data_IF_998385605651
#
_entry.id   IF_998385605651
#
_cell.length_a   1.000
_cell.length_b   1.000
_cell.length_c   1.000
_cell.angle_alpha   90.00
_cell.angle_beta   90.00
_cell.angle_gamma   90.00
#
_symmetry.space_group_name_H-M   'P 1'
#
loop_
_entity.id
_entity.type
_entity.pdbx_description
1 polymer ?
#
# COMPACT_ATOMS: atom_id res chain seq x y z
N UNK A 1 15.28 -22.93 19.91
CA UNK A 1 15.30 -20.89 19.81
C UNK A 1 17.05 -20.64 19.76
N UNK A 2 17.18 -21.27 20.96
CA UNK A 2 18.93 -21.05 21.32
C UNK A 2 20.13 -21.89 20.24
N UNK A 3 19.31 -23.15 19.52
CA UNK A 3 20.37 -23.69 18.83
C UNK A 3 20.25 -23.24 17.39
N UNK A 4 19.81 -23.05 17.24
CA UNK A 4 19.30 -21.98 15.55
C UNK A 4 19.56 -20.71 15.71
N UNK A 5 20.05 -19.73 16.94
CA UNK A 5 20.20 -18.10 16.87
C UNK A 5 18.82 -17.31 16.18
N UNK A 6 17.86 -17.79 16.40
CA UNK A 6 17.03 -17.22 15.67
C UNK A 6 16.62 -16.00 16.36
N UNK A 7 16.96 -14.67 15.54
CA UNK A 7 16.58 -13.92 15.98
C UNK A 7 15.26 -12.86 15.41
N UNK A 8 14.42 -13.79 15.25
CA UNK A 8 13.08 -12.97 15.03
C UNK A 8 12.18 -13.74 14.33
N UNK A 9 10.38 -13.73 14.50
CA UNK A 9 9.61 -14.94 13.66
C UNK A 9 8.56 -14.22 12.99
N UNK A 10 8.48 -14.84 11.80
CA UNK A 10 9.00 -16.19 11.35
C UNK A 10 10.25 -16.60 10.77
N UNK A 11 10.95 -17.30 10.91
CA UNK A 11 11.96 -17.57 10.58
C UNK A 11 11.68 -18.54 9.82
N UNK A 12 12.58 -18.54 8.60
CA UNK A 12 12.76 -19.78 7.48
C UNK A 12 14.00 -20.51 7.27
N UNK A 13 14.25 -21.89 7.53
CA UNK A 13 15.19 -22.20 6.80
C UNK A 13 15.40 -23.10 5.96
N UNK A 14 15.97 -22.97 4.72
CA UNK A 14 16.08 -23.69 3.63
C UNK A 14 17.85 -24.89 3.44
N UNK A 15 17.18 -25.70 3.60
CA UNK A 15 18.00 -27.32 3.77
C UNK A 15 19.08 -26.64 5.11
N UNK A 16 18.66 -26.43 6.30
CA UNK A 16 19.18 -26.34 7.30
C UNK A 16 19.98 -25.21 7.63
N UNK A 17 20.10 -24.48 6.20
CA UNK A 17 20.66 -22.89 6.61
C UNK A 17 19.39 -21.88 7.03
N UNK A 18 19.55 -20.67 7.02
CA UNK A 18 19.24 -19.37 7.54
C UNK A 18 18.50 -18.91 6.35
N UNK A 19 17.53 -18.80 5.99
CA UNK A 19 16.64 -18.18 4.58
C UNK A 19 16.42 -16.96 4.31
N UNK A 20 15.43 -16.42 5.58
CA UNK A 20 14.85 -15.49 5.93
C UNK A 20 14.23 -15.26 7.36
N UNK A 21 13.83 -14.19 8.00
CA UNK A 21 13.53 -13.88 9.21
C UNK A 21 12.42 -12.45 8.85
N UNK A 22 11.75 -12.34 10.11
CA UNK A 22 10.23 -10.96 10.08
C UNK A 22 9.60 -11.30 9.21
N UNK A 23 8.71 -10.71 8.90
CA UNK A 23 7.50 -10.36 8.02
C UNK A 23 8.46 -9.66 6.68
N UNK A 24 8.72 -11.08 5.88
CA UNK A 24 8.48 -10.64 4.54
C UNK A 24 7.43 -11.33 3.66
N UNK A 25 7.67 -10.59 2.66
CA UNK A 25 6.61 -10.96 1.60
C UNK A 25 6.76 -12.01 0.83
N UNK A 26 5.73 -12.47 0.33
CA UNK A 26 5.74 -14.02 0.32
C UNK A 26 6.49 -13.90 -1.89
N UNK A 27 5.87 -12.90 -2.21
CA UNK A 27 6.81 -12.49 -3.78
C UNK A 27 8.29 -12.44 -3.19
N UNK A 28 8.88 -11.85 -2.45
CA UNK A 28 10.47 -11.57 -2.23
C UNK A 28 10.86 -13.49 -1.84
N UNK A 29 10.14 -14.23 -1.17
CA UNK A 29 10.87 -15.59 -0.83
C UNK A 29 11.24 -16.17 -2.10
N UNK A 30 9.55 -15.98 -2.80
CA UNK A 30 9.47 -17.21 -3.93
C UNK A 30 10.62 -16.42 -5.15
N UNK A 31 11.26 -15.03 -5.76
CA UNK A 31 11.84 -14.28 -6.00
C UNK A 31 13.67 -15.42 -5.90
N UNK A 32 13.79 -15.25 -3.98
CA UNK A 32 15.06 -15.45 -3.51
C UNK A 32 15.09 -17.15 -3.76
N UNK A 33 14.09 -17.89 -3.68
CA UNK A 33 13.90 -19.10 -4.43
C UNK A 33 14.46 -19.19 -5.45
N UNK A 34 13.91 -18.74 -5.98
CA UNK A 34 13.94 -18.81 -8.14
C UNK A 34 15.07 -18.90 -7.77
N UNK A 35 16.45 -17.76 -7.40
CA UNK A 35 17.52 -17.37 -7.81
C UNK A 35 18.49 -18.47 -7.15
N UNK A 36 17.87 -19.21 -6.56
CA UNK A 36 18.69 -20.41 -5.51
C UNK A 36 18.40 -21.64 -6.71
N UNK A 37 17.21 -21.54 -6.84
CA UNK A 37 16.75 -22.74 -8.03
C UNK A 37 16.50 -22.14 -9.47
N UNK A 38 16.63 -22.07 -10.30
CA UNK A 38 16.35 -21.48 -11.01
C UNK A 38 15.50 -22.13 -12.02
N UNK A 39 15.55 -23.38 -11.60
CA UNK A 39 14.21 -24.72 -12.50
C UNK A 39 13.46 -24.86 -11.18
N UNK A 40 13.03 -24.05 -10.59
CA UNK A 40 11.68 -24.43 -9.49
C UNK A 40 10.63 -24.13 -10.36
N UNK A 41 9.36 -24.72 -10.38
CA UNK A 41 8.12 -24.08 -10.96
C UNK A 41 8.18 -23.85 -12.51
N UNK A 42 9.15 -24.64 -13.34
CA UNK A 42 9.26 -25.06 -14.56
C UNK A 42 8.20 -26.32 -15.10
N UNK A 43 7.10 -25.99 -14.27
CA UNK A 43 6.48 -26.97 -15.24
C UNK A 43 6.39 -26.88 -16.46
N UNK A 44 6.39 -28.05 -17.43
CA UNK A 44 5.99 -27.90 -18.75
C UNK A 44 4.94 -27.37 -19.17
N UNK A 45 5.20 -25.95 -19.36
CA UNK A 45 4.32 -24.58 -19.88
C UNK A 45 3.03 -25.31 -20.82
N UNK A 46 1.52 -25.99 -19.78
CA UNK A 46 0.60 -26.00 -20.35
C UNK A 46 -0.22 -24.66 -20.47
N UNK A 47 0.58 -24.16 -22.12
CA UNK A 47 -0.21 -23.14 -22.15
C UNK A 47 -1.21 -22.46 -22.00
N UNK A 48 -2.07 -21.91 -20.98
CA UNK A 48 -3.53 -21.36 -20.80
C UNK A 48 -4.01 -21.21 -22.16
N UNK A 49 -5.36 -21.33 -22.30
CA UNK A 49 -5.98 -21.35 -24.15
C UNK A 49 -6.45 -19.41 -24.02
N UNK A 50 -6.23 -19.44 -24.81
CA UNK A 50 -6.70 -17.53 -25.29
C UNK A 50 -7.80 -17.74 -24.61
N UNK A 51 -7.55 -16.27 -23.49
CA UNK A 51 -8.28 -15.91 -22.39
C UNK A 51 -9.43 -15.12 -23.50
N UNK A 52 -10.43 -14.67 -22.96
CA UNK A 52 -11.24 -13.40 -23.59
C UNK A 52 -11.00 -12.18 -23.07
N UNK A 53 -10.75 -12.19 -21.43
CA UNK A 53 -10.25 -11.14 -20.63
C UNK A 53 -8.70 -11.72 -20.18
N UNK A 54 -7.95 -10.68 -20.04
CA UNK A 54 -7.24 -10.82 -18.39
C UNK A 54 -6.95 -9.48 -18.15
N UNK A 55 -7.28 -9.81 -17.07
CA UNK A 55 -7.35 -8.74 -15.67
C UNK A 55 -5.84 -8.46 -14.98
N UNK A 56 -4.75 -7.37 -15.10
CA UNK A 56 -4.13 -7.04 -14.55
C UNK A 56 -3.92 -6.19 -13.19
N UNK A 57 -3.65 -6.85 -12.36
CA UNK A 57 -4.15 -6.27 -11.01
C UNK A 57 -4.74 -7.34 -9.90
N UNK A 58 -4.54 -7.52 -8.69
CA UNK A 58 -5.61 -8.20 -7.52
C UNK A 58 -6.29 -7.47 -6.02
N UNK A 59 -6.35 -6.31 -6.67
CA UNK A 59 -7.10 -5.08 -5.87
C UNK A 59 -8.47 -5.29 -5.69
N UNK A 60 -9.37 -4.93 -4.72
CA UNK A 60 -10.75 -4.76 -5.30
C UNK A 60 -11.24 -4.58 -6.77
N UNK A 61 -10.85 -3.84 -7.38
CA UNK A 61 -11.01 -3.35 -8.44
C UNK A 61 -11.16 -4.34 -9.76
N UNK A 62 -9.61 -5.01 -9.45
CA UNK A 62 -9.45 -6.04 -10.21
C UNK A 62 -10.17 -7.56 -10.50
N UNK A 63 -10.52 -7.89 -9.14
CA UNK A 63 -11.38 -9.18 -8.20
C UNK A 63 -12.52 -8.59 -8.81
N UNK A 64 -13.20 -7.52 -8.48
CA UNK A 64 -14.64 -7.11 -9.36
C UNK A 64 -14.70 -7.38 -10.34
N UNK A 65 -13.72 -6.93 -11.32
CA UNK A 65 -13.99 -7.04 -12.58
C UNK A 65 -13.95 -8.72 -12.56
N UNK A 66 -12.97 -9.58 -12.76
CA UNK A 66 -13.02 -10.82 -13.28
C UNK A 66 -14.12 -11.57 -12.66
N UNK A 67 -14.64 -11.25 -11.29
CA UNK A 67 -16.02 -12.44 -10.98
C UNK A 67 -17.17 -11.81 -12.38
N UNK A 68 -17.16 -10.48 -12.15
CA UNK A 68 -18.24 -10.05 -13.31
C UNK A 68 -18.36 -10.46 -14.58
N UNK A 69 -16.95 -10.93 -15.02
CA UNK A 69 -16.85 -11.01 -16.59
C UNK A 69 -16.56 -12.60 -16.32
N UNK A 70 -16.26 -13.26 -15.28
CA UNK A 70 -16.84 -14.63 -15.13
C UNK A 70 -18.60 -15.48 -15.20
N UNK A 71 -18.98 -14.04 -14.49
CA UNK A 71 -20.23 -14.46 -14.28
C UNK A 71 -21.02 -14.02 -15.77
N UNK A 72 -20.36 -13.50 -16.74
CA UNK A 72 -20.88 -13.22 -18.07
C UNK A 72 -20.36 -14.71 -18.65
N UNK A 73 -19.84 -15.84 -18.56
CA UNK A 73 -18.93 -16.66 -19.06
C UNK A 73 -17.78 -17.01 -19.98
N UNK A 74 -17.47 -15.33 -19.87
CA UNK A 74 -16.29 -15.62 -20.63
C UNK A 74 -14.76 -15.68 -20.04
N UNK A 75 -14.12 -16.33 -20.58
CA UNK A 75 -12.76 -17.13 -20.42
C UNK A 75 -11.53 -15.74 -19.40
N UNK A 76 -11.36 -16.15 -18.36
CA UNK A 76 -10.72 -15.27 -17.87
C UNK A 76 -9.87 -15.33 -17.02
N UNK A 77 -8.30 -14.52 -16.67
CA UNK A 77 -7.34 -15.13 -16.36
C UNK A 77 -6.98 -13.83 -15.58
N UNK A 78 -6.62 -13.68 -14.04
CA UNK A 78 -6.38 -12.59 -13.53
C UNK A 78 -4.98 -12.46 -12.92
N UNK A 79 -4.09 -11.36 -12.79
CA UNK A 79 -2.52 -12.03 -12.68
C UNK A 79 -2.24 -10.44 -11.37
N UNK A 80 -1.27 -10.53 -10.54
CA UNK A 80 -1.42 -10.00 -9.54
C UNK A 80 -0.21 -10.32 -8.72
N UNK A 81 0.60 -9.84 -8.40
CA UNK A 81 1.44 -10.07 -7.04
C UNK A 81 1.11 -10.03 -6.44
N UNK A 82 0.21 -9.43 -5.64
CA UNK A 82 -1.05 -9.92 -4.69
C UNK A 82 -2.26 -9.77 -4.29
N UNK A 83 -3.09 -10.61 -4.13
CA UNK A 83 -4.48 -10.49 -4.19
C UNK A 83 -4.75 -9.58 -2.72
N UNK A 84 -5.65 -8.10 -2.79
CA UNK A 84 -6.04 -7.75 -2.14
C UNK A 84 -5.87 -5.84 -2.46
N UNK A 85 -4.77 -5.73 -2.85
CA UNK A 85 -3.77 -4.74 -3.07
C UNK A 85 -3.93 -4.00 -1.86
N UNK A 86 -3.81 -3.03 -2.31
CA UNK A 86 -3.50 -1.51 -0.70
C UNK A 86 -4.56 -1.73 0.37
N UNK A 87 -5.53 -2.45 0.17
CA UNK A 87 -7.07 -2.90 0.98
C UNK A 87 -6.45 -3.57 2.23
N UNK A 88 -5.72 -4.67 1.79
CA UNK A 88 -5.00 -5.93 2.48
C UNK A 88 -4.02 -4.44 3.54
N UNK A 89 -3.68 -3.35 3.65
CA UNK A 89 -2.63 -2.74 4.53
C UNK A 89 -3.24 -2.38 5.93
N UNK A 90 -4.54 -2.29 5.46
CA UNK A 90 -5.80 -1.07 6.49
C UNK A 90 -6.11 -1.72 7.70
N UNK A 91 -6.04 -1.24 8.90
CA UNK A 91 -5.71 -2.16 10.23
C UNK A 91 -7.74 -2.27 10.66
N UNK A 92 -8.22 -1.12 10.25
CA UNK A 92 -9.39 -0.59 10.75
C UNK A 92 -10.39 -0.45 9.58
N UNK A 93 -11.45 -0.64 8.54
CA UNK A 93 -12.23 -0.52 8.41
C UNK A 93 -14.03 -0.53 8.31
N UNK A 94 -14.33 0.84 8.75
CA UNK A 94 -15.41 1.39 9.36
C UNK A 94 -16.20 2.31 8.71
N UNK A 95 -16.14 2.21 7.59
CA UNK A 95 -16.31 3.00 6.60
C UNK A 95 -16.89 2.78 5.08
N UNK A 96 -16.93 1.24 5.02
CA UNK A 96 -17.68 0.17 4.04
C UNK A 96 -18.81 0.11 4.12
N UNK A 97 -20.32 0.21 3.13
CA UNK A 97 -20.90 0.23 3.41
C UNK A 97 -21.30 -1.09 3.78
N UNK A 98 -22.39 -1.55 4.29
CA UNK A 98 -22.94 -2.60 4.82
C UNK A 98 -21.98 -3.77 5.89
N UNK A 99 -20.86 -2.68 6.29
CA UNK A 99 -20.25 -3.60 6.90
C UNK A 99 -19.51 -2.78 8.23
N UNK A 100 -20.06 -3.08 9.16
CA UNK A 100 -20.23 -1.98 10.35
C UNK A 100 -18.82 -2.10 11.20
N UNK A 101 -17.62 -3.05 11.09
CA UNK A 101 -16.46 -2.84 11.27
C UNK A 101 -15.77 -4.49 10.78
N UNK A 102 -14.35 -3.81 9.65
CA UNK A 102 -13.79 -4.97 9.52
C UNK A 102 -12.12 -4.60 9.67
N UNK A 103 -11.47 -5.73 9.19
CA UNK A 103 -10.14 -5.45 8.84
C UNK A 103 -9.25 -5.48 7.77
N UNK A 104 -8.63 -4.42 6.46
CA UNK A 104 -8.18 -4.81 5.50
C UNK A 104 -7.78 -6.19 5.00
N UNK A 105 -6.74 -7.48 6.01
CA UNK A 105 -6.70 -9.17 5.49
C UNK A 105 -8.11 -9.42 5.67
N UNK A 106 -9.25 -9.58 6.60
CA UNK A 106 -10.67 -9.97 6.54
C UNK A 106 -11.25 -9.61 5.44
N UNK A 107 -11.74 -8.46 4.63
CA UNK A 107 -12.22 -8.03 3.63
C UNK A 107 -11.58 -8.47 2.12
N UNK A 108 -10.34 -8.75 1.92
CA UNK A 108 -8.99 -8.90 0.91
C UNK A 108 -9.60 -10.68 0.91
N UNK A 109 -9.38 -11.25 1.79
CA UNK A 109 -9.63 -12.82 2.16
C UNK A 109 -10.92 -12.88 1.75
N UNK A 110 -12.15 -12.34 2.38
CA UNK A 110 -13.30 -12.52 1.82
C UNK A 110 -13.48 -11.94 0.14
N UNK A 111 -12.84 -11.35 0.07
CA UNK A 111 -12.95 -11.24 -1.64
C UNK A 111 -12.20 -11.98 -2.47
N UNK A 112 -11.01 -12.48 -1.93
CA UNK A 112 -10.39 -13.80 -2.18
C UNK A 112 -11.39 -14.89 -2.69
N UNK A 113 -12.03 -15.27 -1.65
CA UNK A 113 -12.96 -16.35 -1.41
C UNK A 113 -13.91 -16.34 -2.39
N UNK A 114 -14.31 -15.22 -2.65
CA UNK A 114 -15.45 -14.53 -3.55
C UNK A 114 -15.06 -15.39 -5.03
N UNK A 115 -14.07 -14.47 -5.36
CA UNK A 115 -13.07 -15.16 -6.43
C UNK A 115 -13.01 -16.27 -7.07
N UNK A 116 -12.89 -17.23 -6.25
CA UNK A 116 -12.55 -18.25 -5.91
C UNK A 116 -13.68 -19.36 -6.35
N UNK A 117 -15.05 -18.92 -6.11
CA UNK A 117 -16.72 -19.66 -6.57
C UNK A 117 -16.68 -19.29 -8.10
N UNK A 118 -15.65 -18.67 -8.43
CA UNK A 118 -15.74 -18.26 -10.41
C UNK A 118 -14.58 -19.26 -11.12
N UNK A 119 -14.92 -19.39 -12.48
CA UNK A 119 -13.77 -20.27 -12.78
C UNK A 119 -12.94 -19.20 -13.52
N UNK A 120 -12.21 -18.66 -12.66
CA UNK A 120 -11.18 -17.34 -13.17
C UNK A 120 -9.67 -18.31 -12.67
N UNK A 121 -8.69 -18.02 -13.63
CA UNK A 121 -7.59 -18.50 -14.09
C UNK A 121 -6.92 -17.72 -12.63
N UNK A 122 -6.57 -18.01 -11.50
CA UNK A 122 -5.60 -16.80 -10.56
C UNK A 122 -4.21 -17.02 -11.01
N UNK A 123 -3.32 -16.03 -11.60
CA UNK A 123 -1.75 -16.26 -11.33
C UNK A 123 -1.21 -15.32 -10.28
N UNK A 124 -1.31 -15.50 -8.94
CA UNK A 124 -0.74 -14.92 -8.00
C UNK A 124 0.46 -15.02 -8.33
N UNK A 125 1.48 -14.10 -7.47
CA UNK A 125 2.82 -14.17 -7.60
C UNK A 125 3.71 -13.64 -8.46
N UNK A 126 2.36 -13.23 -9.42
CA UNK A 126 3.16 -12.94 -10.96
C UNK A 126 3.29 -11.22 -11.28
N UNK A 127 4.31 -10.65 -11.51
CA UNK A 127 4.16 -9.42 -12.44
C UNK A 127 4.01 -9.43 -13.87
N UNK A 128 3.46 -8.28 -14.50
CA UNK A 128 3.54 -8.34 -15.89
C UNK A 128 4.93 -7.49 -16.06
N UNK A 129 5.18 -8.38 -17.22
CA UNK A 129 6.80 -7.70 -17.49
C UNK A 129 5.93 -6.60 -18.58
N UNK A 130 5.76 -7.35 -19.61
CA UNK A 130 5.59 -6.11 -21.06
C UNK A 130 3.96 -6.99 -21.43
N UNK A 131 3.78 -6.10 -22.49
CA UNK A 131 2.28 -6.52 -23.15
C UNK A 131 2.50 -6.28 -24.53
N UNK A 132 2.70 -6.89 -25.47
CA UNK A 132 2.30 -6.78 -27.16
C UNK A 132 0.68 -7.01 -27.59
N UNK A 133 1.08 -5.54 -28.49
CA UNK A 133 0.04 -5.73 -29.18
C UNK A 133 -0.52 -6.16 -30.03
N UNK A 134 -1.75 -6.37 -30.33
CA UNK A 134 -2.20 -7.20 -31.69
C UNK A 134 -4.20 -7.53 -31.61
N UNK A 135 -4.34 -7.97 -32.50
CA UNK A 135 -5.69 -8.79 -32.36
C UNK A 135 -5.83 -9.57 -30.97
N UNK A 136 -5.18 -10.82 -30.91
CA UNK A 136 -4.73 -11.08 -29.95
C UNK A 136 -3.19 -11.00 -29.23
N UNK A 137 -3.87 -10.46 -27.85
CA UNK A 137 -2.30 -9.74 -27.12
C UNK A 137 -1.84 -11.15 -26.63
N UNK A 138 -0.40 -10.42 -26.19
CA UNK A 138 0.27 -11.38 -25.42
C UNK A 138 1.08 -10.69 -24.37
N UNK A 139 0.73 -11.21 -22.99
CA UNK A 139 0.99 -11.03 -21.89
C UNK A 139 2.35 -11.87 -21.29
N UNK A 140 3.33 -11.01 -21.07
CA UNK A 140 4.71 -11.36 -20.63
C UNK A 140 5.04 -11.60 -19.19
N UNK A 141 4.99 -12.83 -18.20
CA UNK A 141 4.94 -12.30 -17.03
C UNK A 141 6.25 -12.23 -16.40
N UNK A 142 6.90 -12.66 -15.03
CA UNK A 142 7.84 -12.44 -14.36
C UNK A 142 8.53 -14.02 -14.59
N UNK A 143 7.57 -14.49 -14.77
CA UNK A 143 8.32 -16.52 -14.99
C UNK A 143 8.74 -16.38 -16.06
N UNK A 144 8.82 -15.89 -17.01
CA UNK A 144 8.75 -16.19 -19.04
C UNK A 144 6.97 -16.95 -19.20
N UNK A 145 6.36 -17.18 -18.51
CA UNK A 145 4.92 -17.35 -19.29
C UNK A 145 4.36 -15.99 -20.29
N UNK A 146 3.98 -16.89 -21.24
CA UNK A 146 2.81 -15.86 -22.22
C UNK A 146 1.52 -16.33 -22.21
N UNK A 147 0.42 -15.57 -21.85
CA UNK A 147 -0.69 -15.72 -21.64
C UNK A 147 -1.32 -15.07 -22.78
N UNK A 148 -1.93 -15.39 -23.84
CA UNK A 148 -3.18 -14.74 -24.68
C UNK A 148 -4.57 -14.48 -24.77
N UNK A 149 -4.68 -13.52 -25.01
CA UNK A 149 -6.06 -13.02 -24.25
C UNK A 149 -6.51 -11.66 -25.98
N UNK A 150 -8.22 -11.75 -25.85
CA UNK A 150 -8.54 -10.81 -26.67
C UNK A 150 -8.61 -9.12 -26.28
N UNK A 151 -9.12 -9.71 -25.03
CA UNK A 151 -8.84 -7.92 -24.23
C UNK A 151 -8.36 -8.10 -22.92
N UNK A 152 -7.79 -6.75 -22.56
CA UNK A 152 -7.23 -6.75 -21.14
C UNK A 152 -7.89 -5.39 -20.17
N UNK A 153 -7.87 -5.76 -18.83
CA UNK A 153 -8.31 -4.43 -18.02
C UNK A 153 -6.91 -4.32 -17.28
N UNK A 154 -6.72 -3.50 -17.22
CA UNK A 154 -5.73 -3.03 -16.64
C UNK A 154 -6.55 -2.42 -15.18
N UNK A 155 -5.84 -2.87 -14.13
CA UNK A 155 -6.53 -2.55 -12.52
C UNK A 155 -5.20 -2.45 -11.45
N UNK A 156 -3.89 -2.21 -12.21
CA UNK A 156 -2.99 -2.19 -11.15
C UNK A 156 -2.75 -0.94 -10.05
N UNK A 157 -3.90 -0.40 -9.74
CA UNK A 157 -3.70 0.47 -8.60
C UNK A 157 -2.55 1.80 -8.79
N UNK A 158 -2.42 2.08 -7.40
CA UNK A 158 -1.23 2.87 -7.31
C UNK A 158 -0.61 2.56 -5.40
N UNK A 159 0.43 2.90 -5.09
CA UNK A 159 1.06 2.71 -4.49
C UNK A 159 1.41 4.12 -3.31
N UNK A 160 1.29 4.36 -2.06
CA UNK A 160 1.62 5.71 -1.57
C UNK A 160 3.22 5.56 -1.61
N UNK A 161 3.17 6.97 -2.08
CA UNK A 161 4.83 7.54 -1.80
C UNK A 161 5.03 7.55 -0.57
N UNK A 162 6.14 6.73 -0.33
CA UNK A 162 6.86 6.95 1.06
C UNK A 162 7.69 8.18 1.23
N UNK A 163 7.99 8.75 1.81
CA UNK A 163 9.06 9.33 2.75
C UNK A 163 10.97 9.06 2.79
N UNK A 164 10.57 8.30 3.34
CA UNK A 164 12.03 7.33 3.23
C UNK A 164 12.53 7.78 4.31
N UNK A 165 12.50 8.06 5.50
CA UNK A 165 12.99 8.90 6.52
C UNK A 165 13.04 7.52 7.34
N UNK A 166 14.43 7.51 8.53
CA UNK A 166 13.92 6.57 9.98
C UNK A 166 12.97 6.75 10.14
N UNK A 167 12.50 5.71 10.76
CA UNK A 167 11.44 5.69 11.54
C UNK A 167 10.03 5.55 10.52
N UNK A 168 9.82 5.72 9.52
CA UNK A 168 8.90 5.40 8.62
C UNK A 168 7.70 4.21 8.49
N UNK A 169 8.95 2.92 7.95
CA UNK A 169 8.61 1.78 8.00
C UNK A 169 8.05 1.15 9.82
N UNK A 170 9.46 1.28 10.37
CA UNK A 170 9.00 0.60 11.78
C UNK A 170 7.73 1.27 12.18
N UNK A 171 7.66 1.86 11.66
CA UNK A 171 6.24 2.61 12.94
C UNK A 171 4.98 2.33 11.92
N UNK A 172 5.11 2.20 10.65
CA UNK A 172 3.60 1.68 10.12
C UNK A 172 2.66 1.07 10.69
N UNK A 173 1.53 1.50 10.80
CA UNK A 173 0.41 1.10 11.88
C UNK A 173 0.27 1.55 13.08
N UNK A 174 1.52 1.74 13.51
CA UNK A 174 1.82 1.89 15.17
C UNK A 174 2.28 4.00 15.43
N UNK A 175 1.02 4.61 14.76
CA UNK A 175 1.74 5.77 14.46
C UNK A 175 1.69 6.39 12.96
N UNK A 176 2.47 5.89 12.35
CA UNK A 176 2.60 6.01 11.06
C UNK A 176 1.34 5.48 10.19
N UNK A 177 0.56 6.48 9.07
CA UNK A 177 -0.64 6.00 8.18
C UNK A 177 -0.28 6.83 7.20
N UNK A 178 -0.97 5.83 6.42
CA UNK A 178 -1.30 6.84 4.75
C UNK A 178 -2.92 7.31 4.57
N UNK A 179 -3.68 6.34 5.20
CA UNK A 179 -4.89 6.98 4.45
C UNK A 179 -5.98 7.65 6.29
N UNK A 180 -5.81 9.06 5.95
CA UNK A 180 -6.87 9.73 6.87
C UNK A 180 -8.21 8.86 7.26
N UNK A 181 -8.90 8.71 6.87
CA UNK A 181 -10.37 8.28 6.56
C UNK A 181 -10.31 6.92 7.62
N UNK A 182 -9.28 6.56 6.77
CA UNK A 182 -9.42 4.91 7.37
C UNK A 182 -9.12 4.87 9.14
N UNK A 183 -7.60 5.67 9.50
CA UNK A 183 -6.89 5.57 10.54
C UNK A 183 -7.01 6.75 11.60
N UNK A 184 -7.76 7.91 11.36
CA UNK A 184 -8.21 8.81 11.74
C UNK A 184 -8.70 8.83 12.71
N UNK A 185 -9.33 8.07 13.15
CA UNK A 185 -10.94 7.57 14.31
C UNK A 185 -9.42 7.37 15.84
N UNK A 186 -8.88 6.22 15.28
CA UNK A 186 -7.71 5.70 15.53
C UNK A 186 -6.64 6.88 17.17
N UNK A 187 -7.02 8.33 16.61
CA UNK A 187 -6.15 9.43 16.52
C UNK A 187 -7.03 10.89 17.61
N UNK A 188 -8.42 9.82 17.71
CA UNK A 188 -9.12 11.19 18.54
C UNK A 188 -8.69 11.66 20.09
N UNK A 189 -8.46 12.75 19.57
CA UNK A 189 -7.96 13.38 20.77
C UNK A 189 -6.69 13.71 21.00
N UNK A 190 -5.85 13.06 20.17
CA UNK A 190 -4.50 13.47 19.84
C UNK A 190 -3.70 14.30 19.15
N UNK A 191 -2.36 14.62 19.31
CA UNK A 191 -1.88 15.97 18.13
C UNK A 191 -1.07 14.75 17.12
N UNK A 192 -1.32 15.28 15.92
CA UNK A 192 -1.11 14.37 15.04
C UNK A 192 -0.28 15.56 13.61
N UNK A 193 0.46 15.22 12.73
CA UNK A 193 1.08 15.41 11.63
C UNK A 193 0.44 14.80 10.47
N UNK A 194 0.06 15.88 9.43
CA UNK A 194 0.03 15.81 7.86
C UNK A 194 1.38 15.81 7.22
N UNK A 195 2.31 14.97 6.53
CA UNK A 195 3.05 15.73 6.13
C UNK A 195 3.00 15.54 4.26
N UNK A 196 2.92 16.83 3.66
CA UNK A 196 2.66 16.77 2.23
C UNK A 196 1.27 18.54 2.26
N UNK A 197 1.63 19.20 1.33
CA UNK A 197 0.88 20.36 1.32
C UNK A 197 -0.34 20.91 -0.14
N UNK A 198 0.04 18.97 -0.44
CA UNK A 198 -1.06 19.37 -1.49
C UNK A 198 -2.51 19.31 -1.45
N UNK A 199 -3.42 19.17 -2.44
CA UNK A 199 -4.96 19.16 -1.95
C UNK A 199 -5.29 17.80 -1.36
N UNK A 200 -4.83 16.92 -1.48
CA UNK A 200 -4.55 15.48 -0.49
C UNK A 200 -4.36 15.69 0.94
N UNK A 201 -3.31 16.22 1.12
CA UNK A 201 -2.78 16.85 2.58
C UNK A 201 -3.47 17.73 3.24
N UNK A 202 -4.09 18.79 2.28
CA UNK A 202 -4.84 19.89 2.94
C UNK A 202 -6.32 18.85 3.72
N UNK A 203 -6.98 18.77 2.54
CA UNK A 203 -7.90 17.58 2.86
C UNK A 203 -7.88 17.12 4.67
N UNK A 204 -6.97 15.88 4.08
CA UNK A 204 -6.46 15.02 5.52
C UNK A 204 -6.35 16.20 6.81
N UNK A 205 -5.57 17.31 6.58
CA UNK A 205 -5.89 17.97 7.82
C UNK A 205 -7.16 18.73 8.37
N UNK A 206 -7.78 18.80 7.30
CA UNK A 206 -9.15 19.28 7.50
C UNK A 206 -9.80 18.21 8.01
N UNK A 207 -10.13 16.82 7.74
CA UNK A 207 -10.96 16.19 8.03
C UNK A 207 -10.28 15.27 9.78
N UNK A 208 -8.81 15.43 9.97
CA UNK A 208 -9.02 15.30 11.00
C UNK A 208 -9.15 16.39 12.06
N UNK A 209 -9.07 17.59 11.51
CA UNK A 209 -9.48 18.99 12.36
C UNK A 209 -10.25 18.47 13.18
N UNK A 210 -11.30 17.51 12.72
CA UNK A 210 -12.86 17.49 12.90
C UNK A 210 -12.44 16.06 14.60
N UNK A 211 -11.78 15.51 14.68
CA UNK A 211 -11.25 14.43 15.23
C UNK A 211 -10.04 14.52 16.68
N UNK A 212 -9.22 14.72 15.94
CA UNK A 212 -8.05 15.12 16.68
C UNK A 212 -8.03 16.40 17.62
N UNK A 213 -6.86 16.23 18.40
CA UNK A 213 -6.30 17.64 19.31
C UNK A 213 -6.37 18.49 18.37
N UNK A 214 -4.89 18.77 17.53
CA UNK A 214 -4.45 19.05 16.61
C UNK A 214 -3.56 18.48 15.58
N UNK A 215 -3.37 19.14 14.24
CA UNK A 215 -2.83 18.94 13.69
C UNK A 215 -2.12 19.92 13.09
N UNK A 216 -0.76 19.32 12.74
CA UNK A 216 0.40 20.20 12.60
C UNK A 216 0.94 19.64 10.76
N UNK A 217 0.62 20.27 9.87
CA UNK A 217 0.91 19.75 8.45
C UNK A 217 2.68 20.70 8.21
N UNK A 218 2.90 19.81 7.10
CA UNK A 218 4.72 19.50 7.07
C UNK A 218 4.76 20.09 5.82
N UNK A 219 5.00 20.89 4.94
CA UNK A 219 5.46 21.23 3.74
C UNK A 219 6.59 21.49 3.27
N UNK A 220 7.28 20.55 2.22
CA UNK A 220 8.59 20.72 2.00
C UNK A 220 8.33 21.99 1.10
N UNK A 221 7.85 22.55 0.38
CA UNK A 221 7.82 23.87 -0.54
C UNK A 221 7.63 24.94 0.14
N UNK A 222 7.93 26.11 -0.12
CA UNK A 222 7.89 27.57 0.13
C UNK A 222 6.26 28.09 1.03
N UNK A 223 5.76 27.24 -0.38
CA UNK A 223 4.32 27.84 -0.96
C UNK A 223 3.08 26.01 -0.36
N UNK A 224 2.10 26.11 -0.35
CA UNK A 224 0.95 25.25 -0.61
C UNK A 224 0.67 25.43 -1.88
N UNK A 225 0.58 23.93 -2.48
CA UNK A 225 -0.13 23.49 -3.31
C UNK A 225 -1.30 22.76 -3.68
N UNK A 226 -2.12 22.82 -2.60
CA UNK A 226 -3.41 22.83 -2.53
C UNK A 226 -4.35 24.25 -3.39
N UNK A 227 -5.34 23.68 -3.78
CA UNK A 227 -6.28 24.72 -4.46
C UNK A 227 -6.55 25.47 -2.75
N UNK A 228 -6.66 27.05 -3.40
CA UNK A 228 -6.93 28.05 -2.71
C UNK A 228 -7.96 28.17 -1.65
N UNK A 229 -9.18 27.82 -2.13
CA UNK A 229 -10.33 27.02 -1.23
C UNK A 229 -9.92 26.26 0.04
N UNK A 230 -9.80 25.26 -0.27
CA UNK A 230 -8.60 24.63 0.67
C UNK A 230 -7.69 25.10 2.01
N UNK A 231 -7.01 25.90 1.30
CA UNK A 231 -5.87 26.57 1.95
C UNK A 231 -6.40 27.42 3.09
N UNK A 232 -7.34 28.22 2.73
CA UNK A 232 -8.11 29.26 3.08
C UNK A 232 -9.32 28.55 4.61
N UNK A 233 -9.86 27.34 4.19
CA UNK A 233 -10.55 26.41 5.00
C UNK A 233 -9.71 26.40 6.18
N UNK A 234 -8.39 25.69 5.69
CA UNK A 234 -7.79 25.37 7.04
C UNK A 234 -7.05 26.27 7.68
N UNK A 235 -6.63 27.08 7.60
CA UNK A 235 -6.38 28.25 8.12
C UNK A 235 -7.87 29.03 8.85
N UNK A 236 -8.32 28.84 8.47
CA UNK A 236 -9.57 29.03 9.42
C UNK A 236 -9.77 28.21 10.59
N UNK A 237 -9.40 27.45 10.76
CA UNK A 237 -9.30 26.29 11.63
C UNK A 237 -8.32 26.16 12.76
N UNK A 238 -8.58 26.75 14.00
CA UNK A 238 -7.77 26.92 15.53
C UNK A 238 -6.78 25.95 15.63
N UNK A 239 -7.27 24.97 15.23
CA UNK A 239 -5.71 23.31 15.84
C UNK A 239 -5.56 22.91 14.34
N UNK A 240 -5.16 23.69 13.37
CA UNK A 240 -4.36 23.52 12.09
C UNK A 240 -3.34 24.21 12.26
N UNK A 241 -1.99 23.67 12.39
CA UNK A 241 -0.92 24.69 12.01
C UNK A 241 -0.61 24.04 10.49
N UNK A 242 0.39 24.96 10.00
CA UNK A 242 0.83 25.02 8.89
C UNK A 242 2.09 25.47 8.92
N UNK A 243 3.07 24.62 8.68
CA UNK A 243 4.76 24.85 8.92
C UNK A 243 4.77 24.31 6.96
N UNK A 244 5.58 25.43 6.30
CA UNK A 244 6.31 25.83 4.83
C UNK A 244 7.70 25.92 5.04
N UNK A 245 8.08 24.97 3.80
CA UNK A 245 9.32 25.50 3.93
C UNK A 245 10.62 24.25 4.90
N UNK A 246 9.68 23.20 5.42
CA UNK A 246 10.49 22.26 5.86
C UNK A 246 10.73 21.35 5.82
N UNK A 247 11.62 20.52 6.21
CA UNK A 247 12.23 18.92 5.33
C UNK A 247 11.68 18.17 6.78
N UNK A 248 10.79 17.11 6.73
CA UNK A 248 10.76 16.35 7.90
C UNK A 248 11.88 15.09 7.49
N UNK A 249 12.73 15.05 8.37
CA UNK A 249 14.30 14.14 8.37
C UNK A 249 13.94 12.64 9.37
N UNK A 250 13.52 12.99 10.30
CA UNK A 250 13.15 11.69 11.24
C UNK A 250 11.91 11.40 12.06
N UNK A 251 11.27 10.10 11.84
CA UNK A 251 9.91 9.76 13.17
C UNK A 251 10.97 9.55 14.13
N UNK A 252 10.03 9.86 15.25
CA UNK A 252 10.83 9.14 16.47
C UNK A 252 9.37 8.50 17.22
N UNK A 253 10.51 7.91 17.83
CA UNK A 253 9.42 6.57 18.50
C UNK A 253 9.30 6.01 20.19
N UNK A 254 8.82 5.99 20.84
CA UNK A 254 8.98 5.43 22.09
C UNK A 254 8.30 4.09 22.58
N UNK A 255 8.69 2.61 22.54
CA UNK A 255 7.73 1.97 23.31
C UNK A 255 7.34 0.98 22.19
N UNK A 256 8.05 1.36 20.81
CA UNK A 256 7.16 1.33 19.60
C UNK A 256 5.73 1.63 18.98
N UNK A 257 5.77 2.76 19.81
CA UNK A 257 4.75 3.65 19.16
C UNK A 257 5.07 5.42 18.43
N UNK A 258 4.87 5.94 17.46
CA UNK A 258 5.36 7.10 17.28
C UNK A 258 4.94 8.63 18.46
N UNK A 259 6.13 9.28 18.71
CA UNK A 259 6.27 9.78 20.14
C UNK A 259 6.51 11.01 19.86
N UNK A 260 6.91 11.38 18.10
CA UNK A 260 7.17 12.74 17.48
C UNK A 260 7.85 12.62 16.37
N UNK A 261 8.18 13.47 15.62
CA UNK A 261 8.98 14.18 13.95
C UNK A 261 10.04 15.37 14.10
N UNK A 262 11.01 14.58 13.70
CA UNK A 262 11.94 15.38 13.17
C UNK A 262 12.27 16.02 12.33
N UNK A 263 12.45 17.63 11.99
CA UNK A 263 12.24 18.09 11.00
C UNK A 263 13.34 19.22 10.80
N UNK A 264 13.86 19.93 9.59
CA UNK A 264 14.59 21.08 9.29
C UNK A 264 13.89 22.14 8.78
N UNK A 265 14.17 22.96 9.24
CA UNK A 265 13.67 24.46 8.97
C UNK A 265 14.68 24.93 7.33
N UNK A 266 14.39 24.65 6.22
CA UNK A 266 15.11 24.46 5.22
C UNK A 266 16.14 26.41 4.96
N UNK A 267 15.18 27.39 5.85
CA UNK A 267 15.89 28.83 5.87
C UNK A 267 17.59 28.63 6.42
N UNK A 268 16.75 28.16 7.16
CA UNK A 268 18.03 28.37 8.84
C UNK A 268 19.19 26.89 9.03
N UNK A 269 18.33 25.82 8.33
CA UNK A 269 19.23 24.33 8.56
C UNK A 269 18.84 23.93 9.88
N UNK A 270 18.11 24.67 11.10
CA UNK A 270 17.93 24.30 12.47
C UNK A 270 17.01 23.37 12.31
N UNK A 271 17.00 22.41 13.12
CA UNK A 271 16.21 20.77 13.12
C UNK A 271 15.96 21.10 14.49
N UNK A 272 14.27 20.77 14.19
CA UNK A 272 13.07 20.79 15.31
C UNK A 272 12.37 19.81 15.68
N UNK A 273 11.85 19.36 16.40
CA UNK A 273 11.06 18.57 16.76
C UNK A 273 10.06 18.48 17.69
N UNK A 274 8.93 18.19 17.25
CA UNK A 274 7.31 18.16 17.54
C UNK A 274 6.72 16.83 18.53
N UNK A 275 6.42 16.96 19.81
CA UNK A 275 6.38 16.44 19.93
C UNK A 275 4.60 15.68 19.40
N UNK A 276 4.00 14.53 19.17
CA UNK A 276 2.40 13.97 18.32
C UNK A 276 2.83 12.47 18.08
N UNK A 277 1.68 11.63 17.92
CA UNK A 277 1.28 10.48 18.05
C UNK A 277 0.89 9.73 17.16
N UNK A 278 0.86 10.69 16.16
CA UNK A 278 0.35 10.30 14.92
C UNK A 278 0.98 10.92 14.05
N UNK A 279 1.30 10.10 12.48
CA UNK A 279 1.61 11.34 11.34
C UNK A 279 0.96 10.36 10.17
N UNK A 280 0.15 11.25 9.69
CA UNK A 280 -0.03 10.93 8.17
C UNK A 280 0.65 11.61 6.67
N UNK A 281 0.95 10.57 5.99
CA UNK A 281 1.75 10.58 4.97
C UNK A 281 1.28 11.21 3.56
N UNK A 282 0.69 12.35 3.03
CA UNK A 282 0.37 12.97 2.32
C UNK A 282 0.86 13.48 1.18
N UNK A 283 2.22 12.71 0.87
CA UNK A 283 2.88 13.24 -0.59
C UNK A 283 2.64 13.04 -2.10
N UNK A 284 1.23 12.25 -1.90
CA UNK A 284 1.10 11.35 -3.21
C UNK A 284 0.95 9.93 -3.39
N UNK A 285 0.72 9.73 -4.48
CA UNK A 285 0.73 8.03 -5.01
C UNK A 285 1.11 7.84 -6.28
N UNK A 286 2.28 6.72 -6.16
CA UNK A 286 2.94 6.36 -7.65
C UNK A 286 2.35 5.46 -8.62
N UNK A 287 1.91 5.21 -9.69
CA UNK A 287 1.10 4.10 -10.33
C UNK A 287 2.29 3.16 -10.44
N UNK A 288 1.21 1.91 -10.38
CA UNK A 288 1.80 0.36 -10.40
C UNK A 288 2.17 0.24 -12.01
#
# INVERSE_FOLDING_TARGET
VEERNIQGVPTIFLNNEFFSSGRTDTSKIINKLKTIYPNIGKKNEISLPIQDTVVIGGGPAGISSAIYLARKGLKVALVSENIGGQVKETLGIENYISVIETTGEKLTGDMHSHLKEYNVTVKEHFKVDSVEKGIIKSIKLSSGEIIKTKTIIIATGARWRELGVPGEKENLGNGVAYCPHCDGPFFKGKDVAVVGGGNSGIEAALDLAGIVNKVTVFEFMSDLKADNILVEKAKEKQNIDILTNVETSQILSNSGKVSGLEYIERDSSEKKIVDLEGIFVQIGLVPN
#
